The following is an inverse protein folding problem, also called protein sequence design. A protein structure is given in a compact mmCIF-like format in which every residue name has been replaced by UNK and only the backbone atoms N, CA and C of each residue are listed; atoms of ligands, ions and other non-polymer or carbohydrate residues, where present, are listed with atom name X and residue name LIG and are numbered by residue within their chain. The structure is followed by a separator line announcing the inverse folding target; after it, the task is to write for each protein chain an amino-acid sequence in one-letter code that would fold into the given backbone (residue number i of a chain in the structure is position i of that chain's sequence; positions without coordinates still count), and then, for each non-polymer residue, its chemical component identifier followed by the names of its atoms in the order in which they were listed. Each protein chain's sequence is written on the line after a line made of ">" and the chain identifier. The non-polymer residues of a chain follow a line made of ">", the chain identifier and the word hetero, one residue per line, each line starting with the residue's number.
data_IF_595112482972
#
_entry.id   IF_595112482972
#
_cell.length_a   1.000
_cell.length_b   1.000
_cell.length_c   1.000
_cell.angle_alpha   90.00
_cell.angle_beta   90.00
_cell.angle_gamma   90.00
#
_symmetry.space_group_name_H-M   'P 1'
#
loop_
_entity.id
_entity.type
_entity.pdbx_description
1 polymer ?
#
# COMPACT_ATOMS: atom_id res chain seq x y z
N UNK A 1 -30.89 -0.91 -9.43
CA UNK A 1 -29.83 -2.08 -9.36
C UNK A 1 -29.14 -2.25 -10.29
N UNK A 2 -29.38 -2.11 -11.50
CA UNK A 2 -28.09 -2.04 -13.12
C UNK A 2 -26.77 -1.41 -12.55
N UNK A 3 -26.81 0.28 -12.20
CA UNK A 3 -25.71 0.72 -11.96
C UNK A 3 -24.80 0.40 -11.29
N UNK A 4 -25.05 -0.10 -9.88
CA UNK A 4 -24.15 -1.02 -9.01
C UNK A 4 -23.22 -2.48 -9.60
N UNK A 5 -24.31 -3.36 -10.32
CA UNK A 5 -23.73 -4.27 -11.05
C UNK A 5 -22.56 -4.26 -11.87
N UNK A 6 -23.18 -2.81 -12.93
CA UNK A 6 -22.38 -2.55 -13.65
C UNK A 6 -20.66 -1.58 -13.16
N UNK A 7 -20.97 -0.84 -12.00
CA UNK A 7 -19.32 -0.66 -11.23
C UNK A 7 -18.78 -1.57 -10.37
N UNK A 8 -19.55 -2.49 -10.19
CA UNK A 8 -18.57 -4.35 -9.84
C UNK A 8 -17.99 -4.85 -10.76
N UNK A 9 -18.51 -5.03 -12.09
CA UNK A 9 -18.16 -5.64 -12.59
C UNK A 9 -16.93 -5.13 -13.65
N UNK A 10 -16.87 -3.73 -13.66
CA UNK A 10 -15.37 -3.13 -13.78
C UNK A 10 -14.55 -2.89 -12.78
N UNK A 11 -14.80 -2.72 -11.56
CA UNK A 11 -13.95 -3.18 -10.67
C UNK A 11 -13.31 -4.02 -10.55
N UNK A 12 -13.83 -5.67 -10.82
CA UNK A 12 -13.52 -7.00 -11.31
C UNK A 12 -12.69 -6.81 -12.04
N UNK A 13 -12.74 -6.46 -13.28
CA UNK A 13 -12.15 -6.62 -14.31
C UNK A 13 -10.93 -5.69 -14.14
N UNK A 14 -10.62 -4.43 -13.74
CA UNK A 14 -8.96 -3.67 -13.25
C UNK A 14 -8.57 -4.47 -11.98
N UNK A 15 -9.25 -5.08 -10.98
CA UNK A 15 -8.93 -5.91 -9.85
C UNK A 15 -8.35 -7.30 -10.80
N UNK A 16 -8.47 -7.95 -11.82
CA UNK A 16 -8.10 -9.02 -12.47
C UNK A 16 -6.93 -8.44 -13.33
N UNK A 17 -6.54 -7.30 -13.89
CA UNK A 17 -5.78 -6.71 -14.70
C UNK A 17 -4.54 -6.36 -13.75
N UNK A 18 -4.88 -5.83 -12.98
CA UNK A 18 -3.91 -5.76 -11.88
C UNK A 18 -3.32 -6.78 -11.26
N UNK A 19 -4.20 -8.14 -10.86
CA UNK A 19 -3.59 -9.26 -10.81
C UNK A 19 -3.07 -9.99 -11.91
N UNK A 20 -3.18 -9.70 -13.06
CA UNK A 20 -2.18 -10.15 -14.57
C UNK A 20 -1.27 -9.79 -14.56
N UNK A 21 -1.10 -8.15 -14.18
CA UNK A 21 0.07 -7.60 -14.54
C UNK A 21 1.11 -7.27 -13.84
N UNK A 22 0.86 -8.13 -12.46
CA UNK A 22 2.12 -8.37 -11.21
C UNK A 22 2.21 -9.28 -10.82
N UNK A 23 3.86 -9.72 -10.08
CA UNK A 23 4.02 -11.35 -9.66
C UNK A 23 3.18 -11.56 -8.53
N UNK A 24 3.31 -12.59 -8.07
CA UNK A 24 2.27 -12.70 -7.11
C UNK A 24 2.96 -12.55 -5.87
N UNK A 25 4.07 -12.75 -6.07
CA UNK A 25 4.49 -12.11 -4.52
C UNK A 25 4.94 -10.34 -4.26
N UNK A 26 4.41 -9.86 -5.30
CA UNK A 26 4.33 -8.51 -5.13
C UNK A 26 2.85 -8.45 -4.88
N UNK A 27 1.94 -8.93 -5.16
CA UNK A 27 0.57 -8.98 -4.94
C UNK A 27 0.51 -9.50 -3.41
N UNK A 28 1.03 -10.37 -2.82
CA UNK A 28 1.23 -11.06 -1.77
C UNK A 28 1.69 -9.81 -0.75
N UNK A 29 2.98 -9.19 -1.00
CA UNK A 29 3.28 -7.99 -0.48
C UNK A 29 2.38 -6.52 0.10
N UNK A 30 1.69 -6.53 -0.93
CA UNK A 30 0.47 -5.39 -1.33
C UNK A 30 -0.39 -5.42 -0.22
N UNK A 31 -0.82 -6.83 -0.30
CA UNK A 31 -2.08 -7.79 1.17
C UNK A 31 -1.80 -7.51 2.39
N UNK A 32 -0.20 -7.59 2.66
CA UNK A 32 0.36 -7.67 3.79
C UNK A 32 0.12 -6.04 4.62
N UNK A 33 -0.06 -5.35 4.13
CA UNK A 33 0.19 -4.35 3.97
C UNK A 33 -1.08 -3.28 5.41
N UNK A 34 -0.82 -2.64 6.08
CA UNK A 34 -1.62 -1.80 6.97
C UNK A 34 -2.20 -0.79 6.06
N UNK A 35 -3.42 -0.49 6.74
CA UNK A 35 -3.93 0.85 5.77
C UNK A 35 -3.18 1.90 5.84
N UNK A 36 -2.61 2.22 6.56
CA UNK A 36 -1.66 3.45 7.00
C UNK A 36 -0.47 3.23 6.03
N UNK A 37 0.34 2.30 5.73
CA UNK A 37 1.11 1.90 4.56
C UNK A 37 0.68 1.97 3.43
N UNK A 38 -0.71 1.17 2.70
CA UNK A 38 -1.08 1.31 1.83
C UNK A 38 -1.41 2.72 1.56
N UNK A 39 -1.83 3.54 2.62
CA UNK A 39 -2.38 5.21 2.14
C UNK A 39 -1.00 5.90 2.34
N UNK A 40 0.19 5.71 2.61
CA UNK A 40 1.03 6.07 2.57
C UNK A 40 1.95 6.01 0.68
N UNK A 41 1.88 4.79 0.39
CA UNK A 41 2.56 4.02 -0.48
C UNK A 41 1.59 5.35 -1.58
N UNK A 42 0.00 5.14 -1.76
CA UNK A 42 -0.83 6.36 -2.42
C UNK A 42 -0.60 7.25 -2.04
N UNK A 43 0.17 7.98 -1.39
CA UNK A 43 0.27 9.42 -1.24
C UNK A 43 1.98 9.57 -1.55
N UNK A 44 2.70 8.72 -1.60
CA UNK A 44 3.65 8.46 -2.46
C UNK A 44 3.70 8.40 -4.08
N UNK A 45 2.74 8.18 -4.56
CA UNK A 45 2.42 7.70 -5.90
C UNK A 45 1.99 9.20 -6.36
N UNK A 46 0.76 9.86 -5.66
CA UNK A 46 -0.02 10.89 -6.35
C UNK A 46 0.88 12.12 -6.09
N UNK A 47 1.96 12.15 -5.38
CA UNK A 47 3.14 13.08 -5.17
C UNK A 47 3.73 12.96 -6.63
N UNK A 48 4.45 12.04 -6.75
CA UNK A 48 5.19 11.26 -7.75
C UNK A 48 4.95 12.08 -8.89
N UNK A 49 3.17 11.62 -9.50
CA UNK A 49 2.75 12.13 -10.63
C UNK A 49 2.35 13.22 -10.78
N UNK A 50 2.10 13.88 -9.32
CA UNK A 50 1.87 15.17 -9.65
C UNK A 50 3.27 16.32 -9.98
N UNK A 51 4.34 15.46 -9.48
CA UNK A 51 5.57 16.18 -9.76
C UNK A 51 6.07 16.11 -11.10
N UNK A 52 5.52 14.64 -12.19
CA UNK A 52 5.74 14.82 -13.13
C UNK A 52 5.13 15.63 -13.65
N UNK A 53 3.87 15.46 -13.71
CA UNK A 53 2.72 16.60 -14.77
C UNK A 53 3.46 18.30 -14.99
N UNK A 54 3.73 18.44 -13.18
CA UNK A 54 4.48 20.15 -13.34
C UNK A 54 5.88 19.96 -13.91
N UNK A 55 6.45 18.94 -13.86
CA UNK A 55 7.71 18.89 -14.93
C UNK A 55 7.37 18.77 -16.24
N UNK A 56 6.74 18.76 -16.98
CA UNK A 56 5.90 18.50 -18.35
C UNK A 56 6.55 16.95 -18.73
N UNK A 57 6.83 15.86 -18.04
CA UNK A 57 7.48 14.51 -18.54
C UNK A 57 6.13 13.84 -18.04
N UNK A 58 5.10 13.71 -18.58
CA UNK A 58 3.40 12.68 -18.17
C UNK A 58 4.36 11.14 -17.91
N UNK A 59 4.67 10.76 -18.75
CA UNK A 59 5.38 9.93 -18.94
C UNK A 59 6.03 9.21 -17.90
N UNK A 60 6.51 9.97 -16.75
CA UNK A 60 7.46 9.52 -16.08
C UNK A 60 6.07 8.79 -14.28
N UNK A 61 5.00 9.46 -14.96
CA UNK A 61 4.35 8.86 -14.27
C UNK A 61 3.41 7.41 -14.50
N UNK A 62 3.98 6.41 -15.46
CA UNK A 62 3.49 5.23 -15.73
C UNK A 62 5.04 4.21 -15.32
N UNK A 63 6.11 4.95 -14.63
CA UNK A 63 7.16 4.37 -14.14
C UNK A 63 6.62 3.90 -12.70
N UNK A 64 5.80 5.05 -11.89
CA UNK A 64 5.77 4.44 -10.77
C UNK A 64 4.18 3.12 -10.74
N UNK A 65 4.74 1.87 -11.11
CA UNK A 65 3.87 1.17 -11.14
C UNK A 65 3.96 0.39 -9.38
N UNK A 66 3.73 -0.87 -9.59
CA UNK A 66 3.79 -1.70 -8.03
C UNK A 66 5.22 -2.13 -7.95
N UNK A 67 5.62 -2.38 -8.85
CA UNK A 67 7.46 -2.70 -8.37
C UNK A 67 8.31 -1.86 -7.75
N UNK A 68 8.02 0.06 -8.68
CA UNK A 68 8.67 0.92 -8.40
C UNK A 68 8.17 1.64 -7.66
N UNK A 69 6.88 1.66 -6.59
CA UNK A 69 6.52 1.91 -5.44
C UNK A 69 7.20 0.95 -4.25
N UNK A 70 7.42 -0.47 -4.45
CA UNK A 70 7.70 -1.31 -3.28
C UNK A 70 9.13 -1.16 -3.46
N UNK A 71 9.69 -0.78 -4.56
CA UNK A 71 11.16 -0.14 -4.59
C UNK A 71 11.48 1.20 -3.46
N UNK A 72 10.75 1.97 -3.94
CA UNK A 72 10.70 3.42 -3.38
C UNK A 72 10.14 3.52 -1.78
N UNK A 73 9.59 2.55 -1.60
CA UNK A 73 8.81 2.63 -0.39
C UNK A 73 10.06 1.86 0.89
N UNK A 74 10.35 0.92 0.24
CA UNK A 74 11.49 0.09 1.00
C UNK A 74 13.28 1.10 1.36
N UNK A 75 12.94 1.93 0.43
CA UNK A 75 14.59 2.56 0.12
C UNK A 75 14.44 3.84 0.98
N UNK A 76 12.83 4.76 1.01
CA UNK A 76 12.36 5.85 2.07
C UNK A 76 12.36 5.13 3.29
N UNK A 77 11.97 3.72 3.61
CA UNK A 77 11.57 3.39 5.01
C UNK A 77 13.31 3.25 5.97
N UNK A 78 13.97 2.50 4.41
CA UNK A 78 15.12 1.93 5.43
C UNK A 78 16.27 3.52 5.81
N UNK A 79 16.22 4.39 4.90
CA UNK A 79 16.88 5.67 4.96
C UNK A 79 16.28 5.96 6.20
N UNK A 80 14.62 6.05 6.48
CA UNK A 80 14.15 7.11 8.01
C UNK A 80 14.79 6.20 9.13
N UNK A 81 14.97 4.47 8.97
CA UNK A 81 15.10 3.98 9.93
C UNK A 81 16.77 3.52 10.62
N UNK A 82 17.86 3.78 9.44
CA UNK A 82 18.95 4.39 9.47
C UNK A 82 19.23 5.91 10.24
N UNK A 83 18.29 6.93 9.63
CA UNK A 83 18.15 8.07 10.78
C UNK A 83 17.91 8.18 11.59
N UNK A 84 16.82 7.32 12.03
CA UNK A 84 16.42 7.02 13.51
C UNK A 84 17.63 6.54 14.59
N UNK A 85 18.56 6.10 13.78
CA UNK A 85 19.57 5.19 14.66
C UNK A 85 20.96 6.22 14.89
N UNK A 86 21.09 6.98 13.54
CA UNK A 86 22.18 7.92 13.62
C UNK A 86 21.57 9.39 14.74
N UNK A 87 20.26 9.31 15.03
CA UNK A 87 20.24 10.99 15.83
C UNK A 87 19.56 10.41 17.08
N UNK A 88 19.72 9.15 17.61
CA UNK A 88 19.73 8.25 19.21
C UNK A 88 20.57 8.62 20.05
N UNK A 89 22.12 9.16 19.16
CA UNK A 89 23.17 9.65 19.91
C UNK A 89 22.56 10.96 21.25
N UNK A 90 21.51 11.49 21.06
CA UNK A 90 21.18 12.67 21.28
C UNK A 90 19.69 13.34 22.21
N UNK A 91 18.79 11.95 21.57
CA UNK A 91 17.19 11.67 22.09
C UNK A 91 16.98 11.09 23.33
N UNK A 92 16.02 11.04 24.03
CA UNK A 92 15.97 10.08 25.36
C UNK A 92 14.38 9.12 24.74
N UNK A 93 15.59 8.07 25.14
CA UNK A 93 15.23 6.28 24.76
C UNK A 93 14.24 5.67 24.71
N UNK A 94 12.86 6.50 25.78
CA UNK A 94 11.69 5.66 25.11
C UNK A 94 11.31 5.95 23.81
N UNK A 95 11.13 7.12 23.74
CA UNK A 95 10.71 7.76 22.01
C UNK A 95 11.36 7.24 21.05
N UNK A 96 12.68 6.57 20.85
CA UNK A 96 13.48 6.36 19.56
C UNK A 96 12.98 4.60 20.00
N UNK A 97 12.83 4.04 21.53
CA UNK A 97 12.35 2.57 21.17
C UNK A 97 10.87 2.44 20.94
N UNK A 98 9.98 2.96 21.12
CA UNK A 98 8.65 3.63 20.29
C UNK A 98 8.78 3.66 18.94
N UNK A 99 9.77 4.39 18.14
CA UNK A 99 9.94 4.35 16.98
C UNK A 99 10.76 3.34 16.57
N UNK A 100 11.46 2.62 16.98
CA UNK A 100 12.25 1.19 16.52
C UNK A 100 10.79 0.60 16.35
N UNK A 101 10.54 -0.21 17.44
CA UNK A 101 8.84 -1.07 17.27
C UNK A 101 7.62 -0.63 16.10
N UNK A 102 7.72 0.82 15.53
CA UNK A 102 6.87 0.71 14.76
C UNK A 102 7.59 0.79 13.42
N UNK A 103 8.73 0.90 13.47
CA UNK A 103 9.70 0.52 12.08
C UNK A 103 9.86 -1.41 11.55
N UNK A 104 10.32 -1.85 13.08
CA UNK A 104 10.10 -2.98 12.63
C UNK A 104 8.68 -3.93 12.43
N UNK A 105 7.63 -3.36 12.70
CA UNK A 105 6.53 -4.34 12.57
C UNK A 105 5.97 -3.50 10.92
N UNK A 106 6.42 -2.45 10.45
CA UNK A 106 6.37 -2.38 9.27
C UNK A 106 6.67 -3.17 7.96
N UNK A 107 5.44 -3.68 7.26
CA UNK A 107 5.16 -4.51 6.15
C UNK A 107 5.75 -4.32 4.78
N UNK A 108 6.23 -2.83 4.98
CA UNK A 108 7.06 -2.11 3.82
C UNK A 108 8.96 -2.76 3.77
N UNK A 109 9.09 -2.62 4.92
CA UNK A 109 10.29 -2.69 5.27
C UNK A 109 10.78 -4.14 5.19
N UNK A 110 9.59 -5.54 5.08
CA UNK A 110 9.88 -6.54 5.18
C UNK A 110 10.07 -7.43 3.61
N UNK A 111 11.21 -7.87 3.36
CA UNK A 111 11.67 -8.21 1.89
C UNK A 111 10.81 -9.47 1.23
N UNK A 112 10.09 -10.20 2.24
CA UNK A 112 9.87 -11.33 1.82
C UNK A 112 8.30 -11.78 2.99
N UNK A 113 7.18 -11.88 1.79
CA UNK A 113 6.15 -12.34 2.44
C UNK A 113 6.19 -13.82 2.53
N UNK A 114 6.07 -14.99 3.76
CA UNK A 114 6.11 -15.85 3.48
C UNK A 114 5.31 -16.65 2.65
N UNK A 115 6.19 -17.41 2.18
CA UNK A 115 5.56 -18.57 0.78
C UNK A 115 3.85 -18.96 1.48
N UNK A 116 3.09 -19.18 0.27
CA UNK A 116 1.53 -19.33 -0.27
C UNK A 116 0.26 -18.91 0.88
N UNK A 117 -0.07 -17.92 -0.30
CA UNK A 117 -1.04 -17.36 0.28
C UNK A 117 -2.14 -17.60 -1.76
N UNK A 118 -3.05 -18.56 -1.17
CA UNK A 118 -3.74 -19.15 -2.12
C UNK A 118 -4.81 -17.90 -3.10
N UNK A 119 -4.39 -17.92 -4.39
CA UNK A 119 -5.54 -16.92 -5.07
C UNK A 119 -6.86 -16.85 -4.83
N UNK A 120 -7.54 -17.71 -4.10
CA UNK A 120 -8.83 -17.88 -3.71
C UNK A 120 -8.57 -17.33 -2.73
N UNK A 121 -7.96 -17.08 -1.32
CA UNK A 121 -8.23 -16.93 -0.26
C UNK A 121 -7.86 -15.08 -0.10
N UNK A 122 -6.88 -14.75 -1.69
CA UNK A 122 -7.14 -13.50 -1.75
C UNK A 122 -8.31 -12.33 -2.67
N UNK A 123 -8.88 -13.43 -3.11
CA UNK A 123 -9.96 -12.85 -3.70
C UNK A 123 -11.24 -12.61 -2.65
N UNK A 124 -11.03 -13.75 -1.78
CA UNK A 124 -12.17 -13.80 -0.73
C UNK A 124 -11.36 -12.74 0.16
N UNK A 125 -10.77 -12.18 0.85
CA UNK A 125 -9.83 -11.26 1.77
C UNK A 125 -10.65 -9.69 0.64
N UNK A 126 -10.47 -9.32 -0.33
CA UNK A 126 -10.52 -8.38 -1.17
C UNK A 126 -11.80 -8.09 -0.99
N UNK A 127 -12.82 -9.31 -1.46
CA UNK A 127 -14.11 -9.02 -1.15
C UNK A 127 -15.17 -8.79 0.28
N UNK A 128 -14.03 -9.47 1.09
CA UNK A 128 -14.69 -9.49 2.38
C UNK A 128 -14.29 -7.79 3.02
N UNK A 129 -13.19 -7.12 2.34
CA UNK A 129 -12.42 -5.84 3.25
C UNK A 129 -13.66 -4.66 2.39
N UNK A 130 -14.16 -4.85 1.33
CA UNK A 130 -14.75 -4.15 0.46
C UNK A 130 -16.52 -3.72 0.92
N UNK A 131 -16.99 -5.20 1.40
CA UNK A 131 -18.40 -5.18 2.57
C UNK A 131 -18.06 -4.33 3.62
N UNK A 132 -16.91 -4.70 3.98
CA UNK A 132 -16.76 -3.70 5.69
C UNK A 132 -16.54 -2.00 5.37
N UNK A 133 -16.04 -1.58 4.19
CA UNK A 133 -16.04 -0.18 3.72
C UNK A 133 -17.40 -0.04 3.28
N UNK A 134 -18.23 -0.84 2.51
CA UNK A 134 -19.34 -0.14 2.41
C UNK A 134 -20.63 -0.30 3.92
N UNK A 135 -20.12 -1.14 4.75
CA UNK A 135 -21.12 -1.20 5.93
C UNK A 135 -20.80 -0.38 6.62
N UNK A 136 -19.76 0.11 6.63
CA UNK A 136 -18.93 1.57 7.63
C UNK A 136 -20.03 2.75 6.91
N UNK A 137 -19.32 2.95 5.79
CA UNK A 137 -19.96 3.94 5.13
C UNK A 137 -21.62 4.19 4.85
N UNK A 138 -22.75 3.35 5.44
CA UNK A 138 -24.08 2.91 5.70
C UNK A 138 -23.90 3.36 7.55
N UNK A 139 -23.23 3.00 8.02
CA UNK A 139 -23.73 2.81 9.74
C UNK A 139 -22.85 4.60 9.82
N UNK A 140 -22.04 4.88 9.44
CA UNK A 140 -21.62 6.35 9.83
C UNK A 140 -22.75 7.58 9.04
N UNK A 141 -23.62 6.76 8.17
CA UNK A 141 -24.57 7.89 7.62
C UNK A 141 -26.43 7.60 8.02
N UNK A 142 -26.43 6.76 8.94
CA UNK A 142 -27.53 7.03 9.62
C UNK A 142 -27.48 7.02 11.07
N UNK A 143 -26.09 8.04 11.57
CA UNK A 143 -26.57 8.51 12.36
C UNK A 143 -26.03 10.22 12.64
#
# INVERSE_FOLDING_TARGET
>A
MYLLGGLIKLEMEQVSEILRNNRMEDINWLLSLSESELDFLTSLKKLAIQRANISGHEELAEIFDLKMLRALGLVLMEYVRERVQDDTTIVASSLVNHQHMILDNCNILKPHVDDSIDIEKILTEMCSNKSRRKFQQHVNKSI
#
